data_IF_064256138088
#
_entry.id   IF_064256138088
#
_cell.length_a   1.000
_cell.length_b   1.000
_cell.length_c   1.000
_cell.angle_alpha   90.00
_cell.angle_beta   90.00
_cell.angle_gamma   90.00
#
_symmetry.space_group_name_H-M   'P 1'
#
loop_
_entity.id
_entity.type
_entity.pdbx_description
1 polymer ?
#
# COMPACT_ATOMS: atom_id res chain seq x y z
N UNK A 1 9.38 -11.89 -12.13
CA UNK A 1 8.14 -11.02 -13.47
C UNK A 1 6.93 -10.42 -12.30
N UNK A 2 6.52 -9.25 -12.81
CA UNK A 2 5.96 -8.85 -12.26
C UNK A 2 4.37 -9.48 -12.27
N UNK A 3 3.52 -9.59 -11.66
CA UNK A 3 2.15 -10.43 -11.85
C UNK A 3 0.88 -9.76 -12.07
N UNK A 4 1.02 -8.14 -11.64
CA UNK A 4 0.03 -7.22 -11.83
C UNK A 4 0.09 -5.80 -12.08
N UNK A 5 -0.53 -5.41 -12.81
CA UNK A 5 -0.49 -3.71 -13.34
C UNK A 5 -1.92 -2.66 -13.36
N UNK A 6 -2.36 -2.56 -12.50
CA UNK A 6 -3.06 -1.50 -12.57
C UNK A 6 -3.10 -0.16 -12.72
N UNK A 7 -4.12 0.76 -13.31
CA UNK A 7 -4.31 2.13 -13.66
C UNK A 7 -4.82 2.96 -13.65
N UNK A 8 -5.05 4.22 -12.92
CA UNK A 8 -5.66 4.82 -12.48
C UNK A 8 -5.81 5.93 -13.23
N UNK A 9 -7.15 6.72 -13.98
CA UNK A 9 -6.68 8.08 -14.10
C UNK A 9 -6.77 7.87 -16.07
N UNK A 10 -5.74 8.72 -16.12
CA UNK A 10 -4.91 9.53 -17.63
C UNK A 10 -4.43 7.61 -17.78
N UNK A 11 -4.57 7.50 -19.34
CA UNK A 11 -3.47 6.34 -19.39
C UNK A 11 -2.13 7.12 -19.89
N UNK A 12 -1.76 8.02 -20.32
CA UNK A 12 -0.97 8.65 -20.83
C UNK A 12 -1.42 10.07 -20.80
N UNK A 13 0.15 11.27 -20.32
CA UNK A 13 0.17 11.63 -19.38
C UNK A 13 0.83 13.02 -21.27
N UNK A 14 0.21 13.92 -21.79
CA UNK A 14 0.53 14.96 -22.48
C UNK A 14 1.79 14.73 -22.74
N UNK A 15 2.40 15.11 -24.44
CA UNK A 15 4.04 15.19 -24.35
C UNK A 15 4.55 16.15 -23.98
N UNK A 16 3.89 17.25 -23.12
CA UNK A 16 4.16 18.38 -22.85
C UNK A 16 4.34 18.60 -21.72
N UNK A 17 3.24 17.75 -20.84
CA UNK A 17 3.28 17.61 -19.47
C UNK A 17 4.17 18.07 -18.20
N UNK A 18 3.80 19.41 -17.67
CA UNK A 18 4.45 19.12 -16.29
C UNK A 18 3.93 18.43 -15.21
N UNK A 19 4.60 17.18 -15.11
CA UNK A 19 4.35 16.56 -14.19
C UNK A 19 5.28 16.38 -12.39
N UNK A 20 4.06 16.48 -11.36
CA UNK A 20 4.71 16.00 -9.98
C UNK A 20 4.26 14.59 -9.67
N UNK A 21 6.42 13.97 -9.66
CA UNK A 21 5.95 13.00 -9.08
C UNK A 21 6.39 12.40 -7.97
N UNK A 22 5.25 11.42 -7.64
CA UNK A 22 5.46 11.20 -6.11
C UNK A 22 5.60 9.61 -6.12
N UNK A 23 7.10 9.16 -5.97
CA UNK A 23 7.64 7.55 -5.76
C UNK A 23 7.45 7.38 -4.71
N UNK A 24 6.17 6.97 -4.45
CA UNK A 24 5.38 5.63 -3.32
C UNK A 24 5.58 4.45 -4.23
N UNK A 25 5.58 3.54 -3.27
CA UNK A 25 5.90 2.78 -2.60
C UNK A 25 5.48 1.58 -2.68
N UNK A 26 5.99 1.06 -1.41
CA UNK A 26 6.03 -0.52 -1.26
C UNK A 26 5.00 -1.10 -0.41
N UNK A 27 4.71 -2.16 -0.80
CA UNK A 27 3.31 -2.59 0.20
C UNK A 27 3.81 -3.98 0.66
N UNK A 28 3.18 -4.56 1.28
CA UNK A 28 3.72 -6.04 1.48
C UNK A 28 2.55 -6.99 2.21
N UNK A 29 2.15 -7.71 1.44
CA UNK A 29 1.44 -8.65 1.65
C UNK A 29 1.98 -9.62 2.94
N UNK A 30 2.06 -10.15 4.36
CA UNK A 30 2.31 -10.87 5.07
C UNK A 30 1.13 -12.28 5.02
N UNK A 31 2.07 -13.07 4.61
CA UNK A 31 1.20 -14.34 5.05
C UNK A 31 1.54 -15.11 5.99
N UNK A 32 0.81 -14.92 7.02
CA UNK A 32 0.72 -16.03 8.42
C UNK A 32 -0.30 -17.02 7.81
N UNK A 33 -0.22 -18.08 7.40
CA UNK A 33 -1.48 -18.95 7.16
C UNK A 33 -2.56 -18.38 6.46
N UNK A 34 -3.20 -17.46 6.85
CA UNK A 34 -4.34 -17.37 5.86
C UNK A 34 -4.48 -15.71 5.86
N UNK A 35 -3.72 -14.73 7.33
CA UNK A 35 -3.77 -13.34 7.58
C UNK A 35 -2.57 -12.57 6.68
N UNK A 36 -3.24 -11.75 6.61
CA UNK A 36 -1.68 -10.48 5.97
C UNK A 36 -1.69 -9.44 7.36
N UNK A 37 -0.68 -8.79 7.19
CA UNK A 37 -0.31 -7.80 8.02
C UNK A 37 -0.97 -6.68 7.82
N UNK A 38 -1.33 -5.99 7.86
CA UNK A 38 -2.27 -4.60 7.61
C UNK A 38 -2.29 -3.45 8.45
N UNK A 39 -2.16 -2.09 8.10
CA UNK A 39 -2.43 -0.89 8.79
C UNK A 39 -4.08 -0.61 9.07
N UNK A 40 -4.47 -0.63 10.07
CA UNK A 40 -6.20 -0.41 10.30
C UNK A 40 -5.74 1.02 10.22
N UNK A 41 -6.03 2.42 10.37
CA UNK A 41 -7.00 3.57 10.72
C UNK A 41 -8.08 4.42 11.06
N UNK A 42 -7.95 5.51 11.25
CA UNK A 42 -9.31 6.22 12.48
C UNK A 42 -10.03 5.91 11.53
N UNK A 43 -10.18 6.08 10.46
CA UNK A 43 -11.29 5.95 9.64
C UNK A 43 -11.78 4.63 9.31
N UNK A 44 -11.15 3.36 9.83
CA UNK A 44 -11.46 2.03 9.98
C UNK A 44 -11.53 1.23 8.44
N UNK A 45 -10.04 2.15 7.55
CA UNK A 45 -10.13 1.41 6.69
C UNK A 45 -8.87 0.41 6.96
N UNK A 46 -8.80 -0.17 6.00
CA UNK A 46 -7.24 -0.97 5.87
C UNK A 46 -6.05 -0.70 4.55
N UNK A 47 -5.03 -0.81 4.87
CA UNK A 47 -3.71 -0.10 4.04
C UNK A 47 -2.90 -1.46 4.06
N UNK A 48 -1.42 -1.32 3.44
CA UNK A 48 -0.81 -2.31 3.18
C UNK A 48 0.59 -0.93 3.99
N UNK A 49 1.37 -1.77 4.53
CA UNK A 49 2.29 -0.79 5.47
C UNK A 49 3.13 -0.37 3.91
N UNK A 50 4.20 0.71 3.90
CA UNK A 50 4.83 1.37 3.43
C UNK A 50 4.55 2.72 2.71
N UNK A 51 5.52 3.60 2.31
CA UNK A 51 5.05 5.26 2.31
C UNK A 51 6.30 5.29 0.94
N UNK A 52 6.61 6.41 1.06
CA UNK A 52 7.79 7.44 0.31
C UNK A 52 9.01 6.94 0.35
N UNK A 53 9.48 6.79 -0.89
CA UNK A 53 11.33 7.17 -0.91
C UNK A 53 11.70 8.35 0.00
N UNK A 54 12.76 7.94 0.82
CA UNK A 54 13.61 9.04 1.08
C UNK A 54 14.68 9.14 0.58
N UNK A 55 15.83 10.31 0.24
CA UNK A 55 16.92 10.01 -0.99
C UNK A 55 17.94 9.48 -0.82
N UNK A 56 18.02 8.99 -2.19
CA UNK A 56 19.00 7.45 -2.05
C UNK A 56 18.73 6.61 -1.34
N UNK A 57 17.35 6.39 -1.48
CA UNK A 57 16.90 5.00 -1.11
C UNK A 57 16.59 3.63 -1.82
N UNK A 58 16.96 2.92 -1.87
CA UNK A 58 16.64 1.93 -2.99
C UNK A 58 15.41 0.91 -2.19
N UNK A 59 14.58 0.14 -3.36
CA UNK A 59 13.20 -0.12 -2.70
C UNK A 59 13.39 -1.39 -1.83
N UNK A 60 14.16 -1.51 -1.04
CA UNK A 60 14.51 -2.94 -0.20
C UNK A 60 14.43 -1.68 1.25
N UNK A 61 15.55 -1.15 1.04
CA UNK A 61 15.79 -0.05 1.93
C UNK A 61 14.25 0.82 2.70
N UNK A 62 13.69 1.50 1.71
CA UNK A 62 12.15 1.62 1.83
C UNK A 62 11.34 1.00 2.55
N UNK A 63 11.36 -0.22 2.04
CA UNK A 63 10.67 -1.48 2.63
C UNK A 63 10.61 -2.02 4.40
N UNK A 64 12.21 -1.76 4.32
CA UNK A 64 12.05 -2.32 5.87
C UNK A 64 12.15 -0.91 6.60
N UNK A 65 12.63 0.11 6.62
CA UNK A 65 12.30 1.85 7.03
C UNK A 65 10.79 1.10 7.42
N UNK A 66 10.00 1.30 6.32
CA UNK A 66 8.00 1.83 6.26
C UNK A 66 7.82 0.95 7.11
N UNK A 67 8.49 -0.20 7.05
CA UNK A 67 7.72 -1.80 7.98
C UNK A 67 7.92 -1.36 9.47
N UNK A 68 9.36 -0.73 9.58
CA UNK A 68 10.01 -0.79 11.21
C UNK A 68 8.86 0.38 11.61
N UNK A 69 8.64 1.28 11.50
CA UNK A 69 8.27 2.73 11.29
C UNK A 69 6.79 2.52 11.83
N UNK A 70 5.82 1.63 10.62
CA UNK A 70 4.68 1.86 10.79
C UNK A 70 4.09 0.77 12.13
N UNK A 71 5.13 -0.21 11.08
CA UNK A 71 4.45 -1.47 11.91
C UNK A 71 5.13 -2.19 13.29
N UNK A 72 6.44 -1.92 13.48
CA UNK A 72 7.54 -2.34 14.77
C UNK A 72 7.44 -3.48 14.08
N UNK A 73 7.78 -4.27 13.36
CA UNK A 73 8.47 -5.34 12.56
C UNK A 73 9.41 -5.45 12.31
N UNK A 74 10.45 -6.06 12.08
CA UNK A 74 12.00 -6.12 11.31
C UNK A 74 11.21 -7.55 10.25
N UNK A 75 11.98 -6.39 8.94
CA UNK A 75 11.88 -7.25 7.59
C UNK A 75 12.99 -8.22 8.05
N UNK A 76 12.83 -9.38 7.78
CA UNK A 76 14.43 -10.24 7.78
C UNK A 76 14.50 -10.45 6.24
N UNK A 77 13.64 -10.53 5.07
CA UNK A 77 13.75 -10.61 3.55
C UNK A 77 12.72 -9.97 3.05
N UNK A 78 13.55 -9.16 1.87
CA UNK A 78 12.29 -8.53 0.90
C UNK A 78 12.71 -9.51 0.06
N UNK A 79 11.44 -9.80 -0.67
CA UNK A 79 10.75 -10.51 -1.49
C UNK A 79 10.72 -10.13 -3.39
N UNK A 80 10.34 -10.66 -4.00
CA UNK A 80 9.76 -10.10 -5.38
C UNK A 80 9.28 -8.56 -5.10
N UNK A 81 9.02 -8.21 -6.71
CA UNK A 81 8.23 -7.51 -6.78
C UNK A 81 6.38 -8.07 -7.78
N UNK A 82 5.67 -8.15 -6.94
CA UNK A 82 4.48 -8.53 -7.66
C UNK A 82 3.52 -7.86 -8.37
N UNK A 83 3.24 -6.52 -7.94
CA UNK A 83 2.60 -5.86 -9.01
C UNK A 83 2.95 -4.38 -8.62
N UNK A 84 1.76 -3.77 -9.72
CA UNK A 84 2.53 -2.08 -9.97
C UNK A 84 1.07 -1.77 -9.89
N UNK A 85 1.24 -0.49 -9.38
CA UNK A 85 -0.70 0.37 -9.38
C UNK A 85 0.45 2.28 -9.89
N UNK A 86 -0.04 2.86 -10.81
CA UNK A 86 0.15 3.38 -11.36
C UNK A 86 -1.62 4.45 -11.14
N UNK A 87 -1.09 5.64 -10.58
CA UNK A 87 -2.07 6.56 -10.63
C UNK A 87 -1.79 7.78 -11.19
N UNK A 88 -2.49 8.37 -12.31
CA UNK A 88 -2.08 9.87 -13.00
C UNK A 88 -3.63 10.71 -13.38
N UNK A 89 -3.23 12.03 -12.65
CA UNK A 89 -4.56 12.70 -13.15
C UNK A 89 -4.04 14.25 -12.99
N UNK A 90 -5.28 15.26 -13.70
CA UNK A 90 -4.61 16.44 -13.45
C UNK A 90 -4.42 16.41 -11.53
N UNK A 91 -3.29 17.61 -11.78
CA UNK A 91 -3.23 17.97 -10.19
C UNK A 91 -4.12 18.43 -9.66
N UNK A 92 -4.27 18.57 -8.25
CA UNK A 92 -5.76 18.92 -7.23
C UNK A 92 -5.00 20.38 -6.98
N UNK A 93 -3.95 20.81 -7.13
CA UNK A 93 -3.13 21.56 -5.88
C UNK A 93 -2.52 22.35 -7.19
N UNK A 94 -2.06 22.33 -8.03
CA UNK A 94 -1.38 22.86 -9.23
C UNK A 94 -1.75 23.06 -10.23
N UNK A 95 -2.20 23.89 -10.95
CA UNK A 95 -3.24 24.12 -11.99
C UNK A 95 -2.17 24.01 -12.99
N UNK A 96 -2.36 23.65 -14.13
CA UNK A 96 -1.73 22.75 -15.54
C UNK A 96 -0.68 21.90 -15.19
N UNK A 97 -0.89 21.44 -13.97
CA UNK A 97 0.54 20.06 -13.86
C UNK A 97 -0.76 18.98 -13.33
N UNK A 98 0.75 17.88 -13.99
CA UNK A 98 -0.16 16.54 -13.39
C UNK A 98 0.76 15.50 -12.41
N UNK A 99 -0.29 14.77 -11.58
CA UNK A 99 0.28 14.07 -10.47
C UNK A 99 0.43 12.85 -11.18
N UNK A 100 1.55 12.68 -10.64
CA UNK A 100 1.28 10.72 -10.91
C UNK A 100 2.55 10.30 -9.85
N UNK A 101 1.71 8.93 -9.28
CA UNK A 101 2.29 8.19 -8.35
C UNK A 101 2.34 6.87 -8.70
N UNK A 102 3.71 5.94 -8.57
CA UNK A 102 3.99 4.93 -8.97
C UNK A 102 3.83 4.03 -7.73
N UNK A 103 3.06 3.08 -7.56
CA UNK A 103 2.81 2.37 -5.67
C UNK A 103 3.51 0.74 -6.19
N UNK A 104 4.59 0.28 -5.46
CA UNK A 104 5.33 -0.70 -5.82
C UNK A 104 4.72 -1.70 -4.70
N UNK A 105 4.61 -3.41 -5.04
CA UNK A 105 4.22 -3.96 -4.66
C UNK A 105 5.35 -5.29 -4.10
N UNK A 106 5.47 -5.41 -2.87
CA UNK A 106 6.85 -6.43 -2.38
C UNK A 106 6.52 -7.79 -1.87
N UNK A 107 6.54 -8.80 -1.85
CA UNK A 107 6.46 -9.66 -0.71
C UNK A 107 7.75 -9.25 0.21
N UNK A 108 7.16 -9.59 1.97
CA UNK A 108 8.04 -9.61 2.56
C UNK A 108 8.30 -10.71 3.67
N UNK A 109 9.31 -11.30 4.36
CA UNK A 109 9.33 -11.97 5.35
C UNK A 109 9.80 -11.03 6.87
N UNK A 110 9.33 -11.08 8.06
CA UNK A 110 9.09 -10.50 9.26
C UNK A 110 9.71 -11.51 10.00
N UNK A 111 9.97 -10.92 11.28
CA UNK A 111 10.96 -11.44 12.33
C UNK A 111 8.79 -11.23 13.31
N UNK A 112 8.45 -12.55 13.75
CA UNK A 112 6.98 -12.05 14.51
C UNK A 112 7.44 -12.09 15.65
N UNK A 113 8.41 -12.26 16.31
CA UNK A 113 8.87 -12.55 17.41
C UNK A 113 9.69 -11.26 18.14
N UNK A 114 9.87 -10.51 17.46
CA UNK A 114 10.71 -9.32 17.43
C UNK A 114 10.01 -8.10 17.09
N UNK A 115 8.64 -7.53 17.84
CA UNK A 115 8.22 -6.44 17.78
C UNK A 115 9.10 -5.37 18.41
N UNK A 116 8.93 -3.78 18.26
CA UNK A 116 9.22 -2.99 18.56
C UNK A 116 8.12 -1.90 18.63
N UNK A 117 8.57 -0.71 18.89
CA UNK A 117 7.46 0.39 18.90
C UNK A 117 7.22 0.55 17.44
N UNK A 118 6.41 1.16 17.31
CA UNK A 118 6.32 1.98 16.09
C UNK A 118 6.82 3.48 16.16
N UNK A 119 7.22 3.89 15.13
CA UNK A 119 7.49 5.55 14.98
C UNK A 119 7.21 6.32 14.03
N UNK A 120 5.96 6.26 14.62
CA UNK A 120 4.51 7.26 13.11
C UNK A 120 5.01 8.59 13.16
N UNK A 121 5.21 8.68 12.00
CA UNK A 121 4.92 10.41 11.52
C UNK A 121 4.06 11.13 12.26
N UNK A 122 3.64 12.17 11.87
CA UNK A 122 2.65 12.90 12.64
C UNK A 122 1.26 12.83 11.75
N UNK A 123 1.22 12.44 10.30
CA UNK A 123 -0.26 11.83 9.82
C UNK A 123 -0.43 10.80 10.11
N UNK A 124 0.68 9.61 10.07
CA UNK A 124 0.01 8.51 10.83
C UNK A 124 -0.16 8.38 12.13
N UNK A 125 0.35 9.66 12.70
CA UNK A 125 -0.47 9.10 14.51
C UNK A 125 -1.69 9.74 14.30
N UNK A 126 -1.87 10.97 13.66
CA UNK A 126 -3.18 11.51 13.25
C UNK A 126 -4.74 10.70 12.76
N UNK A 127 -3.74 9.78 11.78
CA UNK A 127 -4.87 8.29 11.44
C UNK A 127 -4.83 7.58 12.20
N UNK A 128 -4.00 7.01 13.37
CA UNK A 128 -4.05 6.47 14.38
C UNK A 128 -3.34 5.38 13.53
N UNK A 129 -2.32 4.73 12.79
CA UNK A 129 -1.83 3.79 12.29
C UNK A 129 -1.87 2.76 13.43
N UNK A 130 -2.35 1.37 13.15
CA UNK A 130 -2.28 0.18 14.08
C UNK A 130 -2.15 -0.73 13.20
N UNK A 131 -1.21 -1.44 13.27
CA UNK A 131 -0.71 -2.65 12.57
C UNK A 131 -1.73 -4.41 13.22
N UNK A 132 -2.43 -4.82 12.41
CA UNK A 132 -2.98 -5.99 12.13
C UNK A 132 -3.22 -6.86 11.62
N UNK A 133 -3.55 -7.97 12.04
CA UNK A 133 -3.03 -9.40 11.11
C UNK A 133 -4.32 -9.09 11.18
N UNK A 134 -4.69 -9.79 9.51
CA UNK A 134 -6.89 -9.91 9.62
C UNK A 134 -6.51 -10.39 8.49
N UNK A 135 -7.65 -11.55 7.97
CA UNK A 135 -7.60 -12.42 6.85
C UNK A 135 -8.42 -11.27 6.02
N UNK A 136 -7.66 -11.40 4.67
CA UNK A 136 -7.74 -10.64 3.62
C UNK A 136 -9.52 -10.74 3.07
N UNK A 137 -10.11 -11.87 3.03
CA UNK A 137 -11.93 -11.72 3.20
C UNK A 137 -12.36 -10.34 3.86
N UNK A 138 -12.13 -10.24 5.36
CA UNK A 138 -12.12 -9.11 6.15
C UNK A 138 -12.20 -8.67 5.66
N UNK A 139 -10.88 -8.13 5.05
CA UNK A 139 -10.09 -6.84 4.83
C UNK A 139 -10.86 -6.41 3.75
N UNK A 140 -11.23 -6.73 2.64
CA UNK A 140 -11.51 -6.48 1.48
C UNK A 140 -13.32 -5.93 1.67
N UNK A 141 -14.11 -6.70 2.44
CA UNK A 141 -15.50 -6.36 2.63
C UNK A 141 -15.47 -4.87 3.56
N UNK A 142 -14.61 -4.87 4.87
CA UNK A 142 -14.93 -4.01 5.58
C UNK A 142 -14.37 -2.56 4.62
N UNK A 143 -13.10 -2.76 3.84
CA UNK A 143 -12.74 -1.40 2.68
C UNK A 143 -13.96 -1.21 1.88
N UNK A 144 -14.95 -2.09 1.11
CA UNK A 144 -16.15 -1.94 0.37
C UNK A 144 -17.14 -1.49 1.18
N UNK A 145 -17.40 -1.81 2.62
CA UNK A 145 -18.15 -0.98 2.82
C UNK A 145 -18.02 0.73 2.98
N UNK A 146 -17.34 0.91 3.37
CA UNK A 146 -16.58 2.26 3.54
C UNK A 146 -16.48 2.93 2.01
N UNK A 147 -16.08 1.93 0.74
CA UNK A 147 -16.26 2.56 -0.03
C UNK A 147 -17.55 2.59 -0.62
N UNK A 148 -18.71 2.22 -0.32
CA UNK A 148 -19.95 2.72 -0.63
C UNK A 148 -20.76 3.41 0.02
N UNK A 149 -20.10 3.69 0.91
CA UNK A 149 -20.70 4.85 2.27
C UNK A 149 -20.69 6.13 1.83
N UNK A 150 -20.99 6.92 0.80
CA UNK A 150 -21.06 8.24 0.30
C UNK A 150 -20.74 9.27 1.23
N UNK A 151 -21.29 8.96 1.78
CA UNK A 151 -21.39 10.02 3.36
C UNK A 151 -20.24 10.06 4.42
N UNK A 152 -19.46 8.69 4.20
CA UNK A 152 -18.39 8.78 4.75
C UNK A 152 -16.75 9.64 4.61
N UNK A 153 -16.13 10.09 4.94
CA UNK A 153 -14.51 10.55 4.33
C UNK A 153 -13.76 9.50 4.19
N UNK A 154 -13.23 8.99 3.28
CA UNK A 154 -12.53 8.04 2.93
C UNK A 154 -11.21 8.58 2.35
N UNK A 155 -9.99 7.98 2.92
CA UNK A 155 -9.04 8.24 2.67
C UNK A 155 -8.36 7.57 1.09
N UNK A 156 -7.90 8.44 0.19
CA UNK A 156 -7.49 8.57 -0.58
C UNK A 156 -7.14 7.58 -1.46
N UNK A 157 -6.30 6.57 -0.62
CA UNK A 157 -5.57 5.19 -0.94
C UNK A 157 -6.43 4.53 -0.83
N UNK A 158 -7.89 3.97 -0.61
CA UNK A 158 -9.01 3.33 -0.10
C UNK A 158 -9.14 1.91 -1.85
N UNK A 159 -9.61 3.10 -2.02
CA UNK A 159 -9.57 1.57 -3.63
C UNK A 159 -8.22 1.42 -4.17
N UNK A 160 -7.25 1.91 -4.56
CA UNK A 160 -6.21 1.03 -4.46
C UNK A 160 -5.79 0.51 -3.63
N UNK A 161 -6.04 0.05 -2.62
CA UNK A 161 -5.35 -0.78 -1.49
C UNK A 161 -6.70 -1.76 -1.47
N UNK A 162 -7.82 -1.39 -1.73
CA UNK A 162 -8.58 -2.77 -1.80
C UNK A 162 -8.55 -3.21 -2.83
N UNK A 163 -8.49 -3.10 -3.94
CA UNK A 163 -8.13 -3.33 -5.55
C UNK A 163 -7.01 -4.29 -5.76
N UNK A 164 -6.18 -4.18 -5.07
CA UNK A 164 -4.66 -4.84 -4.88
C UNK A 164 -5.08 -6.10 -3.90
N UNK A 165 -5.66 -5.67 -2.67
CA UNK A 165 -6.51 -7.17 -1.60
C UNK A 165 -6.96 -7.79 -2.61
N UNK A 166 -8.23 -7.76 -3.10
CA UNK A 166 -8.93 -8.25 -4.20
C UNK A 166 -8.44 -9.05 -4.96
N UNK A 167 -7.25 -8.70 -5.90
CA UNK A 167 -6.53 -9.56 -6.87
C UNK A 167 -5.37 -10.47 -6.06
N UNK A 168 -5.04 -9.85 -4.76
CA UNK A 168 -4.58 -11.32 -3.65
C UNK A 168 -5.29 -12.40 -3.71
N UNK A 169 -6.55 -12.07 -3.48
CA UNK A 169 -7.40 -12.56 -3.00
C UNK A 169 -7.91 -13.81 -3.94
N UNK A 170 -8.04 -13.70 -5.12
CA UNK A 170 -8.10 -14.13 -6.43
C UNK A 170 -7.07 -14.97 -6.62
N UNK A 171 -5.67 -14.41 -6.62
CA UNK A 171 -4.35 -15.37 -6.58
C UNK A 171 -4.30 -16.12 -5.50
N UNK A 172 -4.50 -15.98 -4.78
CA UNK A 172 -4.19 -16.70 -3.06
C UNK A 172 -5.31 -18.54 -3.49
N UNK A 173 -6.39 -18.13 -4.00
CA UNK A 173 -7.35 -19.29 -4.14
C UNK A 173 -6.49 -20.08 -5.27
N UNK A 174 -6.00 -19.92 -6.05
CA UNK A 174 -5.19 -20.63 -6.87
C UNK A 174 -3.25 -20.92 -6.80
N UNK A 175 -3.84 -22.13 -5.80
CA UNK A 175 -2.31 -22.53 -5.09
C UNK A 175 -0.57 -21.51 -5.45
N UNK A 176 -0.12 -20.84 -4.47
CA UNK A 176 0.70 -20.68 -4.11
C UNK A 176 1.61 -22.01 -3.47
N UNK A 177 1.57 -23.05 -3.60
CA UNK A 177 2.11 -24.23 -3.02
C UNK A 177 2.70 -24.95 -4.82
N UNK A 178 4.78 -24.38 -4.31
CA UNK A 178 5.68 -24.73 -4.89
C UNK A 178 6.39 -23.87 -4.45
#
# INVERSE_FOLDING_TARGET
>A
MQEFEICYGLSELPSNAVVTYRKAKQRRXLKKTESFLLIYTNQGDYKFPGGGYKNSENAAECIVREMLEETGYQVEKVGKLFGIVLEQKVDDFEPGTYFSMKSEYYSVTIDENNKQKQNLDDYEKEQEFRPVFVEIQEAIENNERILNDLNRKQNPWIKRENDVLKWLSEKGGCGMNK
#
